data_IF_445712023535
#
_entry.id   IF_445712023535
#
_cell.length_a   1.000
_cell.length_b   1.000
_cell.length_c   1.000
_cell.angle_alpha   90.00
_cell.angle_beta   90.00
_cell.angle_gamma   90.00
#
_symmetry.space_group_name_H-M   'P 1'
#
loop_
_entity.id
_entity.type
_entity.pdbx_description
1 polymer ?
#
# COMPACT_ATOMS: atom_id res chain seq x y z
N UNK A 1 -14.45 -16.07 6.28
CA UNK A 1 -15.10 -15.25 6.86
C UNK A 1 -16.48 -15.56 7.28
N UNK A 2 -17.78 -15.86 8.13
CA UNK A 2 -18.98 -16.13 7.98
C UNK A 2 -20.16 -15.11 7.42
N UNK A 3 -19.48 -14.27 7.36
CA UNK A 3 -20.27 -12.97 7.03
C UNK A 3 -18.82 -11.77 5.97
N UNK A 4 -19.62 -10.95 5.05
CA UNK A 4 -18.85 -9.67 4.49
C UNK A 4 -18.65 -8.67 5.58
N UNK A 5 -17.26 -8.46 5.70
CA UNK A 5 -16.69 -7.51 6.66
C UNK A 5 -16.69 -6.45 5.87
N UNK A 6 -16.38 -6.05 4.68
CA UNK A 6 -16.17 -5.04 3.85
C UNK A 6 -14.76 -4.69 3.00
N UNK A 7 -13.62 -3.98 2.96
CA UNK A 7 -12.34 -3.97 2.50
C UNK A 7 -11.81 -3.57 4.01
N UNK A 8 -12.08 -2.81 4.97
CA UNK A 8 -11.56 -2.55 6.32
C UNK A 8 -11.56 -3.29 7.23
N UNK A 9 -13.01 -4.11 7.07
CA UNK A 9 -13.12 -4.91 8.27
C UNK A 9 -12.18 -6.33 8.07
N UNK A 10 -11.93 -6.51 6.64
CA UNK A 10 -11.24 -7.46 6.03
C UNK A 10 -9.79 -7.54 6.70
N UNK A 11 -9.61 -6.16 6.10
CA UNK A 11 -7.87 -5.58 6.57
C UNK A 11 -7.73 -5.63 8.01
N UNK A 12 -8.69 -5.52 8.96
CA UNK A 12 -8.02 -5.86 10.14
C UNK A 12 -7.78 -7.15 10.81
N UNK A 13 -9.26 -8.01 10.11
CA UNK A 13 -9.41 -9.40 10.57
C UNK A 13 -8.05 -10.38 9.97
N UNK A 14 -7.48 -9.90 8.76
CA UNK A 14 -6.19 -10.72 8.54
C UNK A 14 -5.25 -10.67 9.07
N UNK A 15 -4.73 -9.03 9.10
CA UNK A 15 -3.74 -8.54 10.27
C UNK A 15 -3.78 -9.42 12.00
N UNK A 16 -5.25 -9.25 12.05
CA UNK A 16 -5.53 -10.23 13.26
C UNK A 16 -5.11 -11.72 13.61
N UNK A 17 -5.70 -12.37 12.20
CA UNK A 17 -5.02 -13.50 11.80
C UNK A 17 -3.43 -14.05 11.61
N UNK A 18 -2.61 -13.70 11.46
CA UNK A 18 -1.38 -13.13 10.91
C UNK A 18 -0.52 -13.65 12.32
N UNK A 19 0.78 -14.07 12.60
CA UNK A 19 1.48 -14.77 13.24
C UNK A 19 2.96 -13.85 13.75
N UNK A 20 3.03 -13.60 12.21
CA UNK A 20 4.68 -13.31 12.22
C UNK A 20 4.81 -11.56 12.57
N UNK A 21 6.18 -11.33 12.78
CA UNK A 21 6.42 -10.02 13.23
C UNK A 21 6.21 -8.91 12.34
N UNK A 22 6.16 -9.10 10.58
CA UNK A 22 5.80 -8.75 9.99
C UNK A 22 5.04 -9.18 8.75
N UNK A 23 3.74 -7.79 8.74
CA UNK A 23 3.10 -8.32 7.50
C UNK A 23 2.44 -7.50 6.11
N UNK A 24 2.32 -8.33 5.58
CA UNK A 24 2.26 -8.10 3.82
C UNK A 24 0.90 -8.16 3.66
N UNK A 25 0.31 -6.78 3.21
CA UNK A 25 -1.33 -7.14 2.63
C UNK A 25 -1.44 -6.98 0.97
N UNK A 26 -1.69 -8.20 0.53
CA UNK A 26 -1.73 -8.50 -0.72
C UNK A 26 -3.13 -8.89 -1.02
N UNK A 27 -3.37 -8.53 -2.51
CA UNK A 27 -4.53 -8.69 -2.97
C UNK A 27 -4.90 -10.09 -3.62
N UNK A 28 -5.86 -10.71 -3.28
CA UNK A 28 -6.47 -12.29 -4.22
C UNK A 28 -5.63 -12.31 -5.59
N UNK A 29 -6.05 -10.94 -6.55
CA UNK A 29 -5.98 -10.83 -7.73
C UNK A 29 -4.56 -10.14 -8.16
N UNK A 30 -3.79 -10.18 -7.25
CA UNK A 30 -1.90 -9.55 -7.15
C UNK A 30 -1.34 -11.01 -7.22
N UNK A 31 0.20 -10.64 -8.25
CA UNK A 31 0.68 -11.80 -8.26
C UNK A 31 1.59 -11.34 -7.56
N UNK A 32 2.81 -12.66 -7.51
CA UNK A 32 4.16 -12.23 -6.46
C UNK A 32 5.46 -12.82 -8.04
N UNK A 33 6.57 -12.14 -7.57
CA UNK A 33 7.96 -12.43 -8.59
C UNK A 33 8.01 -13.69 -8.41
N UNK A 34 8.71 -14.45 -9.00
CA UNK A 34 9.74 -15.28 -8.72
C UNK A 34 10.44 -14.78 -7.33
N UNK A 35 10.81 -15.83 -6.75
CA UNK A 35 11.42 -15.98 -5.36
C UNK A 35 11.31 -14.67 -4.69
N UNK A 36 10.26 -13.91 -4.66
CA UNK A 36 9.70 -12.65 -3.74
C UNK A 36 9.82 -12.66 -2.26
N UNK A 37 9.38 -13.93 -1.31
CA UNK A 37 9.54 -14.47 -0.25
C UNK A 37 10.76 -14.45 -0.11
N UNK A 38 11.63 -14.94 -0.62
CA UNK A 38 13.20 -15.09 -0.24
C UNK A 38 13.75 -13.93 -0.28
N UNK A 39 13.74 -12.98 -1.53
CA UNK A 39 14.31 -11.91 -1.77
C UNK A 39 14.11 -10.82 -0.43
N UNK A 40 12.75 -11.07 0.01
CA UNK A 40 11.85 -9.98 1.33
C UNK A 40 12.64 -10.49 2.55
N UNK A 41 12.49 -11.87 2.52
CA UNK A 41 13.35 -12.16 4.27
C UNK A 41 14.54 -11.77 3.95
N UNK A 42 15.49 -11.79 3.16
CA UNK A 42 16.39 -11.32 3.21
C UNK A 42 16.89 -9.70 3.13
N UNK A 43 16.14 -8.94 2.34
CA UNK A 43 15.92 -7.79 2.81
C UNK A 43 15.64 -7.50 4.20
N UNK A 44 14.63 -7.92 4.78
CA UNK A 44 14.81 -7.92 6.52
C UNK A 44 15.46 -7.78 7.38
N UNK A 45 16.65 -9.24 6.93
CA UNK A 45 16.93 -9.88 7.66
C UNK A 45 18.38 -9.09 8.05
N UNK A 46 18.97 -8.55 6.41
CA UNK A 46 20.22 -7.58 6.65
C UNK A 46 19.91 -6.22 7.12
N UNK A 47 17.98 -5.72 7.78
CA UNK A 47 17.72 -4.52 8.03
C UNK A 47 17.24 -4.56 9.23
N UNK A 48 17.85 -5.08 10.09
CA UNK A 48 17.36 -5.17 11.48
C UNK A 48 17.53 -3.97 12.39
N UNK A 49 15.91 -3.71 12.72
CA UNK A 49 15.02 -2.49 13.77
C UNK A 49 14.46 -1.42 11.97
N UNK A 50 13.97 -1.91 11.48
CA UNK A 50 13.50 -1.37 10.63
C UNK A 50 11.82 -1.66 10.87
N UNK A 51 11.04 -0.87 10.94
CA UNK A 51 9.79 -0.94 11.49
C UNK A 51 8.56 -1.31 10.00
N UNK A 52 9.27 -0.27 8.36
CA UNK A 52 8.36 -0.68 7.49
C UNK A 52 9.18 -0.30 6.24
N UNK A 53 8.99 -1.57 5.80
CA UNK A 53 9.12 -1.79 4.13
C UNK A 53 8.44 -1.46 2.83
N UNK A 54 9.16 -0.08 2.21
CA UNK A 54 8.45 -0.06 0.66
C UNK A 54 8.62 -1.04 0.04
N UNK A 55 7.71 -1.85 -0.71
CA UNK A 55 8.33 -3.08 -1.50
C UNK A 55 7.79 -2.27 -3.03
N UNK A 56 8.66 -2.11 -4.01
CA UNK A 56 8.09 -2.01 -5.14
C UNK A 56 7.80 -2.89 -5.78
N UNK A 57 6.30 -2.92 -7.03
CA UNK A 57 5.38 -3.60 -7.77
C UNK A 57 5.96 -2.97 -9.31
N UNK A 58 5.47 -3.90 -10.19
CA UNK A 58 4.96 -3.64 -11.45
C UNK A 58 3.24 -3.92 -11.27
N UNK A 59 2.69 -3.06 -12.50
CA UNK A 59 1.75 -2.65 -12.59
C UNK A 59 1.61 -3.49 -14.12
N UNK A 60 0.35 -4.34 -14.33
CA UNK A 60 -0.33 -5.31 -15.60
C UNK A 60 -1.60 -5.35 -15.45
N UNK A 61 -1.82 -5.42 -16.99
CA UNK A 61 -3.72 -5.29 -17.21
C UNK A 61 -3.92 -7.05 -16.68
N UNK A 62 -5.28 -6.89 -16.37
CA UNK A 62 -6.18 -8.47 -16.10
C UNK A 62 -5.87 -8.97 -17.35
N UNK A 63 -6.32 -8.53 -19.13
CA UNK A 63 -6.18 -8.80 -19.97
C UNK A 63 -5.11 -9.47 -20.71
N UNK A 64 -4.36 -9.12 -20.33
CA UNK A 64 -3.48 -10.22 -20.46
C UNK A 64 -2.88 -10.89 -19.88
N UNK A 65 -2.84 -11.39 -18.16
CA UNK A 65 -3.40 -12.36 -17.67
C UNK A 65 -4.47 -13.85 -18.18
N UNK A 66 -5.35 -12.93 -18.32
CA UNK A 66 -6.59 -13.68 -19.38
C UNK A 66 -6.64 -14.38 -20.75
N UNK A 67 -5.62 -13.27 -21.45
CA UNK A 67 -5.26 -14.18 -22.39
C UNK A 67 -4.25 -15.17 -22.67
N UNK A 68 -3.30 -15.49 -21.22
CA UNK A 68 -2.43 -16.99 -21.02
C UNK A 68 -2.91 -17.89 -20.52
N UNK A 69 -2.73 -19.15 -21.16
CA UNK A 69 -2.58 -20.21 -20.26
C UNK A 69 -3.12 -20.51 -18.89
N UNK A 70 -3.91 -20.59 -18.60
CA UNK A 70 -4.74 -21.12 -16.94
C UNK A 70 -4.31 -22.00 -16.32
N UNK A 71 -3.74 -22.35 -15.13
CA UNK A 71 -3.27 -21.10 -14.53
C UNK A 71 -2.13 -20.76 -14.75
N UNK A 72 -2.27 -18.97 -14.90
CA UNK A 72 -1.05 -18.32 -15.18
C UNK A 72 0.16 -18.57 -14.30
N UNK A 73 1.37 -18.71 -15.24
CA UNK A 73 2.72 -19.15 -14.57
C UNK A 73 3.22 -17.88 -14.68
N UNK A 74 3.62 -17.68 -13.31
CA UNK A 74 4.66 -15.96 -13.53
C UNK A 74 5.70 -15.93 -13.98
N UNK A 75 6.48 -17.78 -14.38
CA UNK A 75 7.11 -17.16 -15.18
C UNK A 75 7.10 -16.55 -16.49
N UNK A 76 6.28 -16.41 -16.76
CA UNK A 76 5.58 -16.42 -18.21
C UNK A 76 5.31 -14.42 -18.11
N UNK A 77 5.62 -13.87 -16.86
CA UNK A 77 5.10 -12.44 -16.98
C UNK A 77 6.41 -11.57 -18.11
N UNK A 78 5.71 -10.53 -18.41
CA UNK A 78 6.28 -9.88 -19.59
C UNK A 78 7.64 -9.04 -19.26
N UNK A 79 8.67 -9.36 -20.13
CA UNK A 79 10.06 -8.50 -20.11
C UNK A 79 10.13 -7.75 -19.46
N UNK A 80 9.08 -6.53 -19.92
CA UNK A 80 8.93 -5.06 -20.12
C UNK A 80 7.48 -4.97 -19.23
N UNK A 81 7.79 -4.16 -17.55
CA UNK A 81 6.21 -3.97 -17.24
C UNK A 81 6.47 -2.37 -16.66
N UNK A 82 5.78 -2.20 -16.70
CA UNK A 82 6.17 -0.37 -15.74
C UNK A 82 5.95 -0.40 -14.22
N UNK A 83 6.64 0.21 -13.64
CA UNK A 83 7.07 -0.10 -12.25
C UNK A 83 6.35 0.81 -11.76
N UNK A 84 5.46 0.72 -10.19
CA UNK A 84 5.23 1.85 -9.30
C UNK A 84 5.48 2.90 -8.81
N UNK A 85 6.82 2.72 -8.68
CA UNK A 85 8.09 3.97 -8.32
C UNK A 85 9.21 3.54 -9.16
N UNK A 86 9.53 4.90 -10.03
CA UNK A 86 10.77 4.57 -10.91
C UNK A 86 11.94 5.07 -9.28
N UNK A 87 11.36 5.58 -8.71
CA UNK A 87 13.16 5.59 -7.88
C UNK A 87 13.99 4.61 -7.53
N UNK A 88 15.57 5.37 -7.35
CA UNK A 88 16.55 4.09 -8.13
C UNK A 88 17.36 4.07 -6.87
N UNK A 89 17.72 3.12 -6.16
CA UNK A 89 18.47 2.51 -4.93
C UNK A 89 17.50 2.02 -4.26
N UNK A 90 17.99 0.90 -3.52
CA UNK A 90 17.38 0.49 -2.51
C UNK A 90 18.27 1.27 -0.97
N UNK A 91 17.30 1.65 0.14
CA UNK A 91 18.10 1.62 1.14
C UNK A 91 17.49 2.18 2.01
N UNK A 92 17.41 2.50 3.49
CA UNK A 92 16.75 2.97 4.86
C UNK A 92 16.74 4.75 4.52
N UNK A 93 15.49 5.10 5.13
CA UNK A 93 14.83 6.37 5.24
C UNK A 93 13.92 6.59 6.08
N UNK A 94 13.62 7.81 6.61
CA UNK A 94 12.63 8.16 7.77
C UNK A 94 11.35 8.02 6.83
N UNK A 95 10.22 7.90 8.06
CA UNK A 95 8.74 7.19 7.03
C UNK A 95 8.36 8.44 5.95
N UNK A 96 8.54 9.75 6.55
CA UNK A 96 7.87 10.71 5.65
C UNK A 96 8.74 10.55 4.71
N UNK A 97 9.93 10.75 4.18
CA UNK A 97 10.44 10.27 2.99
C UNK A 97 9.55 9.49 1.59
N UNK A 98 9.03 8.86 2.63
CA UNK A 98 8.14 7.66 1.24
C UNK A 98 6.89 8.38 0.96
N UNK A 99 6.57 9.52 1.35
CA UNK A 99 5.11 10.37 1.24
C UNK A 99 6.15 11.53 0.01
N UNK A 100 6.25 11.46 -1.07
CA UNK A 100 6.81 11.89 -2.24
C UNK A 100 6.23 11.20 -3.19
N UNK A 101 5.60 12.30 -4.23
CA UNK A 101 5.07 11.74 -5.46
C UNK A 101 6.29 11.46 -6.65
N UNK A 102 8.10 11.07 -6.26
CA UNK A 102 8.61 10.55 -6.69
C UNK A 102 8.75 9.13 -6.28
N UNK A 103 8.52 8.69 -5.08
CA UNK A 103 8.72 7.32 -4.55
C UNK A 103 7.03 6.94 -4.59
N UNK A 104 6.66 7.30 -4.09
CA UNK A 104 5.02 6.53 -3.51
C UNK A 104 4.03 8.03 -4.80
N UNK A 105 3.01 7.58 -5.87
CA UNK A 105 2.44 8.74 -5.99
C UNK A 105 1.08 8.66 -5.39
N UNK A 106 0.91 7.19 -4.81
CA UNK A 106 -0.61 7.35 -4.48
C UNK A 106 -0.07 6.88 -2.83
N UNK A 107 1.05 7.80 -2.36
CA UNK A 107 1.36 8.06 -0.84
C UNK A 107 0.98 7.07 0.17
N UNK A 108 1.15 5.98 -0.26
CA UNK A 108 0.58 4.17 0.32
C UNK A 108 -0.32 3.96 0.67
N UNK A 109 -1.18 4.29 -0.37
CA UNK A 109 -2.63 4.18 -0.56
C UNK A 109 -2.78 2.45 -1.56
N UNK A 110 -1.62 2.38 -2.48
CA UNK A 110 -1.79 0.59 -2.62
C UNK A 110 -0.74 0.06 -1.35
N UNK A 111 -2.05 -1.09 -1.06
CA UNK A 111 -1.90 -1.65 0.27
C UNK A 111 -0.14 -2.77 -0.02
N UNK A 112 -0.66 -3.46 -0.90
CA UNK A 112 0.59 -4.55 -1.54
C UNK A 112 2.19 -3.97 -1.40
N UNK A 113 2.13 -2.74 -1.35
CA UNK A 113 3.56 -1.84 -1.93
C UNK A 113 3.93 -1.79 -0.06
N UNK A 114 3.15 -2.74 1.08
CA UNK A 114 3.83 -2.06 2.06
C UNK A 114 3.85 -3.56 2.75
N UNK A 115 5.19 -3.81 3.52
CA UNK A 115 4.94 -4.71 4.68
C UNK A 115 5.77 -4.07 5.92
N UNK A 116 5.33 -4.61 7.18
CA UNK A 116 5.18 -3.26 8.18
C UNK A 116 5.32 -4.32 9.37
N UNK A 117 5.62 -3.60 10.45
CA UNK A 117 5.63 -4.19 11.70
C UNK A 117 3.98 -4.22 12.48
N UNK A 118 4.06 -5.87 12.40
CA UNK A 118 2.63 -5.92 12.94
C UNK A 118 2.03 -5.49 14.19
N UNK A 119 2.98 -5.49 15.41
CA UNK A 119 3.17 -5.40 16.74
C UNK A 119 2.52 -3.65 16.33
N UNK A 120 3.12 -2.84 15.89
CA UNK A 120 2.88 -1.39 15.81
C UNK A 120 1.12 -0.79 15.09
N UNK A 121 1.53 -1.55 14.02
CA UNK A 121 -0.15 -1.88 13.80
C UNK A 121 -1.65 -2.03 14.55
N UNK A 122 -1.56 -2.96 14.96
CA UNK A 122 -2.02 -3.63 16.01
C UNK A 122 -2.59 -2.82 17.08
N UNK A 123 -1.17 -1.79 17.68
CA UNK A 123 -1.60 -0.69 18.60
C UNK A 123 -2.54 0.44 18.17
N UNK A 124 -1.83 0.50 16.65
CA UNK A 124 -2.58 2.08 16.49
C UNK A 124 -4.07 1.42 15.71
N UNK A 125 -4.54 0.61 15.53
CA UNK A 125 -5.40 0.31 14.74
C UNK A 125 -7.12 0.76 15.29
N UNK A 126 -6.67 1.66 16.50
CA UNK A 126 -8.14 1.82 17.37
C UNK A 126 -7.85 3.42 16.80
N UNK A 127 -7.19 4.14 16.30
CA UNK A 127 -7.41 5.55 15.53
C UNK A 127 -8.56 5.56 14.25
N UNK A 128 -9.03 4.53 13.93
CA UNK A 128 -10.16 4.05 12.91
C UNK A 128 -11.46 4.43 13.52
N UNK A 129 -11.89 4.91 12.94
CA UNK A 129 -13.36 5.09 13.38
C UNK A 129 -14.16 4.17 13.04
N UNK A 130 -14.99 3.67 14.30
CA UNK A 130 -15.50 2.52 13.74
C UNK A 130 -17.20 2.74 12.61
N UNK A 131 -17.81 3.94 13.40
CA UNK A 131 -18.52 3.99 12.54
C UNK A 131 -18.79 4.19 10.75
N UNK A 132 -17.17 4.97 10.28
CA UNK A 132 -17.21 4.68 9.21
C UNK A 132 -16.47 3.31 8.35
N UNK A 133 -16.02 2.52 9.19
CA UNK A 133 -15.58 0.98 9.30
C UNK A 133 -16.72 0.22 8.80
N UNK A 134 -17.48 0.08 9.64
CA UNK A 134 -19.27 -0.42 9.56
C UNK A 134 -19.80 -0.02 8.32
N UNK A 135 -19.67 1.23 7.92
CA UNK A 135 -20.36 1.85 6.61
C UNK A 135 -20.42 0.48 5.77
N UNK A 136 -21.36 0.17 4.97
CA UNK A 136 -21.49 -0.33 3.81
C UNK A 136 -21.16 0.30 2.37
N UNK A 137 -21.31 1.71 2.52
CA UNK A 137 -21.21 2.34 1.16
C UNK A 137 -19.65 2.59 0.79
N UNK A 138 -19.40 1.88 0.01
CA UNK A 138 -17.85 2.12 -0.43
C UNK A 138 -17.36 3.24 -0.68
N UNK A 139 -16.01 3.73 -0.38
CA UNK A 139 -15.43 4.72 -0.47
C UNK A 139 -15.96 5.97 0.08
N UNK A 140 -17.32 6.02 0.97
CA UNK A 140 -18.10 7.28 1.72
C UNK A 140 -17.51 7.77 2.57
N UNK A 141 -16.02 7.58 3.52
CA UNK A 141 -15.13 7.96 4.31
C UNK A 141 -13.32 7.54 3.94
N UNK A 142 -12.61 8.50 4.75
CA UNK A 142 -11.19 7.75 4.84
C UNK A 142 -11.10 6.67 5.23
N UNK A 143 -11.86 6.55 6.37
CA UNK A 143 -10.83 4.71 6.97
C UNK A 143 -11.95 4.09 6.64
N UNK A 144 -12.76 4.06 5.57
CA UNK A 144 -13.29 2.52 4.89
C UNK A 144 -12.70 2.59 3.66
N UNK A 145 -12.07 3.20 3.08
CA UNK A 145 -10.77 3.17 1.45
C UNK A 145 -9.50 3.28 1.88
N UNK A 146 -8.67 3.87 3.07
CA UNK A 146 -7.43 3.86 3.15
C UNK A 146 -6.69 3.32 4.69
N UNK A 147 -8.07 2.66 5.14
CA UNK A 147 -7.80 2.37 6.62
C UNK A 147 -6.53 1.93 7.06
N UNK A 148 -5.35 1.59 6.32
CA UNK A 148 -4.02 1.19 6.23
C UNK A 148 -3.05 2.19 6.68
N UNK A 149 -3.63 3.35 5.25
CA UNK A 149 -2.71 4.71 5.60
C UNK A 149 -3.01 5.50 6.64
N UNK A 150 -4.38 5.73 7.18
CA UNK A 150 -4.09 6.35 8.70
C UNK A 150 -3.81 5.61 9.87
N UNK A 151 -3.58 4.35 9.75
CA UNK A 151 -2.60 3.22 10.93
C UNK A 151 -1.37 3.62 10.88
N UNK A 152 -0.44 3.79 9.44
CA UNK A 152 0.23 3.82 8.95
C UNK A 152 0.59 5.33 9.33
N UNK A 153 0.04 6.54 9.39
CA UNK A 153 0.26 7.83 9.90
C UNK A 153 0.78 7.82 11.18
N UNK A 154 -0.35 7.04 12.05
CA UNK A 154 0.31 7.04 13.40
C UNK A 154 1.10 5.99 14.18
N UNK A 155 0.95 4.95 13.37
CA UNK A 155 2.01 4.00 14.00
C UNK A 155 3.57 4.38 13.48
N UNK A 156 3.98 5.09 12.25
CA UNK A 156 5.59 4.32 11.75
C UNK A 156 5.74 6.36 11.52
N UNK A 157 5.56 7.21 11.96
CA UNK A 157 5.83 8.69 11.89
C UNK A 157 7.76 9.18 12.25
N UNK A 158 8.00 7.75 13.15
CA UNK A 158 9.10 7.81 13.60
C UNK A 158 10.01 6.87 13.51
N UNK A 159 9.76 5.68 12.43
CA UNK A 159 9.92 4.63 12.28
C UNK A 159 11.23 4.66 11.24
N UNK A 160 12.12 4.08 11.15
CA UNK A 160 13.09 3.69 9.88
C UNK A 160 12.29 3.00 9.09
N UNK A 161 12.39 3.11 7.50
CA UNK A 161 11.66 2.85 6.75
C UNK A 161 12.70 1.78 5.53
N UNK A 162 12.61 1.19 5.23
CA UNK A 162 13.46 0.35 3.67
C UNK A 162 12.86 0.67 2.35
N UNK A 163 13.06 1.52 1.79
CA UNK A 163 12.86 1.53 0.42
C UNK A 163 13.38 0.39 -0.78
N UNK A 164 12.60 -0.64 -1.28
CA UNK A 164 12.94 -2.14 -1.79
C UNK A 164 13.01 -1.64 -2.97
N UNK A 165 13.87 -1.29 -4.23
CA UNK A 165 13.37 -0.41 -5.36
C UNK A 165 13.22 -1.64 -6.21
N UNK A 166 13.64 -2.58 -6.28
CA UNK A 166 13.16 -3.74 -7.18
C UNK A 166 11.41 -4.35 -6.63
N UNK A 167 11.04 -4.82 -8.11
CA UNK A 167 9.35 -4.85 -7.27
C UNK A 167 9.69 -6.20 -7.07
N UNK A 168 8.67 -6.61 -6.65
CA UNK A 168 8.86 -8.12 -5.62
C UNK A 168 7.27 -8.89 -5.93
N UNK A 169 6.67 -7.74 -6.55
CA UNK A 169 5.18 -8.08 -6.56
C UNK A 169 4.29 -7.49 -8.21
N UNK A 170 3.36 -7.90 -8.46
CA UNK A 170 2.95 -7.67 -10.43
C UNK A 170 1.44 -7.00 -9.49
N UNK A 171 0.87 -6.05 -10.04
CA UNK A 171 -0.58 -5.39 -9.55
C UNK A 171 -1.46 -5.36 -10.97
N UNK A 172 -2.36 -6.27 -10.43
CA UNK A 172 -3.29 -6.43 -11.63
C UNK A 172 -4.04 -5.40 -11.86
N UNK A 173 -4.51 -4.44 -12.98
CA UNK A 173 -5.19 -3.29 -12.87
C UNK A 173 -6.33 -4.30 -14.15
N UNK A 174 -7.58 -3.29 -14.47
CA UNK A 174 -8.34 -2.68 -14.79
C UNK A 174 -9.76 -3.98 -15.05
N UNK A 175 -9.87 -5.15 -13.96
CA UNK A 175 -11.27 -5.69 -13.60
C UNK A 175 -11.85 -5.27 -12.58
N UNK A 176 -11.82 -4.33 -12.08
CA UNK A 176 -12.52 -3.75 -10.50
C UNK A 176 -13.23 -3.02 -11.07
N UNK A 177 -14.34 -2.98 -10.73
CA UNK A 177 -15.92 -2.17 -11.54
C UNK A 177 -16.08 -1.17 -10.14
N UNK A 178 -14.99 -0.79 -9.56
CA UNK A 178 -14.79 0.78 -9.02
C UNK A 178 -13.58 1.59 -9.89
N UNK A 179 -13.17 0.95 -10.74
CA UNK A 179 -12.16 1.68 -11.30
C UNK A 179 -12.62 3.53 -12.08
N UNK A 180 -14.17 3.15 -12.36
CA UNK A 180 -14.50 4.69 -12.66
C UNK A 180 -14.45 5.22 -11.74
N UNK A 181 -14.67 5.30 -10.21
CA UNK A 181 -14.76 5.94 -9.36
C UNK A 181 -13.05 6.41 -8.50
N UNK A 182 -12.29 5.56 -9.50
CA UNK A 182 -10.69 5.89 -9.25
C UNK A 182 -10.03 7.55 -9.03
N UNK A 183 -11.10 8.50 -10.14
CA UNK A 183 -9.90 9.54 -10.47
C UNK A 183 -11.07 10.39 -9.04
N UNK A 184 -11.85 10.13 -8.31
CA UNK A 184 -12.88 10.57 -7.15
C UNK A 184 -12.16 10.27 -6.15
N UNK A 185 -11.75 8.66 -6.29
CA UNK A 185 -10.86 8.72 -4.89
C UNK A 185 -9.52 8.97 -4.62
N UNK A 186 -8.70 9.33 -5.71
CA UNK A 186 -7.48 9.94 -5.73
C UNK A 186 -7.64 11.62 -5.30
N UNK A 187 -8.45 12.32 -5.94
CA UNK A 187 -8.47 13.61 -5.72
C UNK A 187 -8.87 14.01 -4.22
N UNK A 188 -10.12 13.20 -3.46
CA UNK A 188 -10.36 13.90 -2.51
C UNK A 188 -10.12 12.50 -1.44
N UNK A 189 -9.39 11.22 -1.37
CA UNK A 189 -9.48 10.59 0.18
C UNK A 189 -7.87 10.59 -0.05
N UNK A 190 -6.88 10.93 -1.29
CA UNK A 190 -5.51 10.60 -0.79
C UNK A 190 -5.19 12.22 -0.21
N UNK A 191 -6.17 13.01 -0.57
CA UNK A 191 -6.04 14.51 -0.21
C UNK A 191 -5.88 13.94 1.81
N UNK A 192 -7.28 13.44 2.15
CA UNK A 192 -7.07 13.10 3.29
C UNK A 192 -5.86 12.54 4.21
N UNK A 193 -5.67 11.60 3.09
CA UNK A 193 -4.67 11.08 3.86
C UNK A 193 -3.12 11.94 3.91
N UNK A 194 -3.14 12.67 3.26
CA UNK A 194 -1.85 13.76 3.05
C UNK A 194 -2.00 14.97 4.81
N UNK A 195 -3.35 15.37 4.74
CA UNK A 195 -4.01 15.86 6.33
C UNK A 195 -3.66 14.89 7.33
N UNK A 196 -3.72 13.91 7.50
CA UNK A 196 -3.69 12.80 8.33
C UNK A 196 -1.98 12.60 8.76
N UNK A 197 -1.09 12.81 7.31
CA UNK A 197 0.28 12.36 7.61
C UNK A 197 0.77 13.97 8.13
N UNK A 198 -0.16 14.85 7.77
CA UNK A 198 0.40 16.43 8.16
C UNK A 198 0.11 16.32 9.39
N UNK A 199 -0.60 15.61 10.40
CA UNK A 199 -1.49 16.01 11.50
C UNK A 199 0.01 15.48 12.56
N UNK A 200 0.37 13.97 12.18
CA UNK A 200 1.89 13.72 12.72
C UNK A 200 3.11 13.75 12.40
N UNK A 201 3.15 15.02 11.95
CA UNK A 201 4.88 15.72 11.75
C UNK A 201 5.27 15.61 10.00
N UNK A 202 3.84 15.05 8.50
CA UNK A 202 4.78 15.33 7.36
C UNK A 202 5.34 16.81 7.68
N UNK A 203 6.56 17.03 6.90
CA UNK A 203 7.28 18.52 7.03
C UNK A 203 6.28 19.53 6.09
N UNK A 204 5.72 20.57 6.63
CA UNK A 204 4.61 21.44 5.40
C UNK A 204 5.23 21.68 4.14
N UNK A 205 5.86 22.02 3.82
CA UNK A 205 6.50 21.64 2.30
C UNK A 205 6.66 20.73 1.42
N UNK A 206 6.62 19.15 2.00
CA UNK A 206 6.27 18.49 1.50
C UNK A 206 5.04 17.89 1.58
N UNK A 207 3.93 18.71 2.81
CA UNK A 207 2.72 18.69 2.33
C UNK A 207 2.15 18.95 1.05
N UNK A 208 2.62 20.22 1.26
CA UNK A 208 1.79 21.34 -0.59
C UNK A 208 2.25 20.80 -1.33
N UNK A 209 3.86 20.49 -1.28
CA UNK A 209 4.52 19.49 -2.90
C UNK A 209 3.08 18.13 -2.98
N UNK A 210 3.28 17.49 -2.27
CA UNK A 210 2.26 16.26 -2.05
C UNK A 210 0.58 16.45 -2.44
N UNK A 211 0.12 17.73 -1.84
CA UNK A 211 -1.34 18.03 -2.01
C UNK A 211 -1.56 18.31 -3.51
N UNK A 212 -0.51 19.38 -3.92
CA UNK A 212 -0.52 19.82 -5.28
C UNK A 212 -0.10 18.60 -6.39
N UNK A 213 0.46 17.71 -6.23
CA UNK A 213 0.57 16.54 -6.97
C UNK A 213 -0.88 15.68 -6.66
N UNK A 214 -1.42 15.48 -6.16
CA UNK A 214 -2.75 14.91 -6.11
C UNK A 214 -3.94 15.24 -6.54
N UNK A 215 -3.85 16.74 -6.88
CA UNK A 215 -5.04 17.72 -7.34
C UNK A 215 -4.59 17.85 -8.95
N UNK A 216 -3.74 17.65 -9.24
CA UNK A 216 -3.00 17.53 -10.91
C UNK A 216 -4.11 16.44 -12.03
N UNK A 217 -4.61 15.62 -11.23
CA UNK A 217 -5.34 14.61 -12.52
C UNK A 217 -6.54 14.68 -11.99
N UNK A 218 -7.13 16.20 -11.98
CA UNK A 218 -8.09 16.74 -12.26
C UNK A 218 -8.21 17.22 -13.88
#
# INVERSE_FOLDING_TARGET
NKKNLGIPGNFLNVINMADGEYAWLIGDDDLLMPNAFERLLKTIDQNNGVDFFYINSFHLTTEYVFEQQQPFNTKNLPIKMERFSNWKGSGQMNFFELINPKISFDFLGGMFLSVFNREKWIENACVLDKEAIDDKEIFSHFDNTFPHVKIFANAFPNSKVYFHAEPLSVCLTGAREWAPMYPFIRSVRLVEALDEYRKNGLPYKTYWQCKNFALRTF
#
